data_IF_125028918854
#
_entry.id   IF_125028918854
#
_cell.length_a   1.000
_cell.length_b   1.000
_cell.length_c   1.000
_cell.angle_alpha   90.00
_cell.angle_beta   90.00
_cell.angle_gamma   90.00
#
_symmetry.space_group_name_H-M   'P 1'
#
loop_
_entity.id
_entity.type
_entity.pdbx_description
1 polymer ?
#
# COMPACT_ATOMS: atom_id res chain seq x y z
N UNK A 1 -9.81 14.08 16.57
CA UNK A 1 -10.25 15.36 16.40
C UNK A 1 -10.77 15.42 14.77
N UNK A 2 -9.21 14.77 13.93
CA UNK A 2 -9.40 15.11 12.30
C UNK A 2 -10.22 13.53 11.75
N UNK A 3 -10.10 11.96 12.85
CA UNK A 3 -10.31 11.21 12.32
C UNK A 3 -12.25 11.44 12.71
N UNK A 4 -12.89 12.16 13.35
CA UNK A 4 -14.01 12.42 13.77
C UNK A 4 -14.50 13.18 13.11
N UNK A 5 -13.93 13.52 12.11
CA UNK A 5 -14.55 15.27 10.81
C UNK A 5 -14.41 14.19 9.99
N UNK A 6 -14.00 12.08 9.70
CA UNK A 6 -14.27 11.87 8.41
C UNK A 6 -13.21 12.39 7.73
N UNK A 7 -12.20 13.39 7.68
CA UNK A 7 -11.08 13.65 6.77
C UNK A 7 -10.17 12.59 6.06
N UNK A 8 -9.91 11.56 6.93
CA UNK A 8 -8.80 10.83 7.52
C UNK A 8 -9.46 9.21 7.90
N UNK A 9 -8.76 8.26 7.02
CA UNK A 9 -8.60 6.77 7.45
C UNK A 9 -7.11 6.42 8.11
N UNK A 10 -7.40 5.96 9.51
CA UNK A 10 -6.27 5.71 10.04
C UNK A 10 -5.60 3.73 9.87
N UNK A 11 -4.77 3.58 9.36
CA UNK A 11 -4.53 2.02 9.34
C UNK A 11 -3.48 1.72 10.51
N UNK A 12 -3.83 0.80 11.38
CA UNK A 12 -3.01 0.75 12.46
C UNK A 12 -1.50 -0.01 11.64
N UNK A 13 -0.30 -0.14 12.46
CA UNK A 13 0.70 -0.76 12.51
C UNK A 13 0.33 -2.24 12.60
N UNK A 14 0.93 -3.25 11.90
CA UNK A 14 0.67 -4.59 12.31
C UNK A 14 1.91 -5.12 12.09
N UNK A 15 2.30 -5.78 13.94
CA UNK A 15 3.64 -6.30 13.57
C UNK A 15 3.59 -7.86 13.04
N UNK A 16 4.35 -8.26 11.62
CA UNK A 16 4.31 -9.41 11.08
C UNK A 16 5.07 -10.64 11.94
N UNK A 17 5.87 -10.20 12.51
CA UNK A 17 6.36 -11.48 13.25
C UNK A 17 5.73 -11.89 14.36
N UNK A 18 5.08 -10.48 15.63
CA UNK A 18 4.48 -10.95 17.14
C UNK A 18 3.00 -11.47 16.32
N UNK A 19 3.02 -11.28 15.67
CA UNK A 19 1.15 -11.61 15.27
C UNK A 19 0.04 -10.48 15.86
N UNK A 20 0.60 -9.03 15.92
CA UNK A 20 0.14 -8.18 16.70
C UNK A 20 -0.07 -6.83 16.48
N UNK A 21 -0.78 -5.91 17.06
CA UNK A 21 -1.12 -4.63 16.93
C UNK A 21 0.03 -3.71 17.43
N UNK A 22 0.47 -3.19 17.13
CA UNK A 22 1.79 -2.43 17.73
C UNK A 22 1.03 -1.17 18.44
N UNK A 23 1.46 -0.91 19.27
CA UNK A 23 0.78 0.28 20.22
C UNK A 23 1.17 1.86 19.78
N UNK A 24 2.10 2.00 18.43
CA UNK A 24 2.48 2.77 17.82
C UNK A 24 1.46 3.71 17.09
N UNK A 25 1.37 5.25 16.94
CA UNK A 25 0.52 5.72 16.49
C UNK A 25 0.69 5.12 14.70
N UNK A 26 -0.72 4.71 14.45
CA UNK A 26 -0.75 4.36 13.21
C UNK A 26 -0.46 5.67 11.66
N UNK A 27 -0.72 5.33 10.99
CA UNK A 27 -0.84 6.03 9.52
C UNK A 27 -2.01 6.34 9.14
N UNK A 28 -2.19 7.80 8.82
CA UNK A 28 -3.44 8.27 8.05
C UNK A 28 -3.69 8.53 6.81
N UNK A 29 -4.64 7.94 5.78
CA UNK A 29 -5.14 8.15 4.66
C UNK A 29 -5.95 9.28 4.68
N UNK A 30 -6.42 10.38 3.34
CA UNK A 30 -6.89 10.87 2.98
C UNK A 30 -8.05 10.44 2.47
N UNK A 31 -9.47 11.30 2.80
CA UNK A 31 -10.77 10.33 2.23
C UNK A 31 -10.52 10.91 0.79
N UNK A 32 -10.24 12.26 0.51
CA UNK A 32 -10.10 12.45 -1.24
C UNK A 32 -8.86 13.59 -1.76
N UNK A 33 -8.22 12.59 -2.52
CA UNK A 33 -7.36 13.51 -2.81
C UNK A 33 -7.32 14.81 -3.45
N UNK A 34 -8.50 15.47 -3.98
CA UNK A 34 -8.70 17.14 -4.47
C UNK A 34 -9.08 17.60 -2.73
N UNK A 35 -9.04 16.93 -1.44
CA UNK A 35 -8.94 17.82 -0.65
C UNK A 35 -7.39 18.47 0.32
N UNK A 36 -6.68 17.38 -0.48
CA UNK A 36 -4.55 17.62 -0.12
C UNK A 36 -4.65 18.93 -0.97
N UNK A 37 -5.42 19.12 -2.50
CA UNK A 37 -4.92 20.18 -3.18
C UNK A 37 -5.16 21.60 -2.83
N UNK A 38 -6.79 21.44 -2.22
CA UNK A 38 -6.85 22.44 -1.46
C UNK A 38 -6.21 22.44 0.14
N UNK A 39 -5.86 22.09 0.50
CA UNK A 39 -5.10 22.07 2.06
C UNK A 39 -3.75 22.34 1.72
N UNK A 40 -2.81 21.91 0.70
CA UNK A 40 -1.24 21.94 0.87
C UNK A 40 -0.67 22.26 0.04
N UNK A 41 -1.58 23.48 -1.27
CA UNK A 41 -1.41 24.16 -2.01
C UNK A 41 -0.78 23.16 -3.25
N UNK A 42 -0.41 24.06 -4.41
CA UNK A 42 0.87 22.71 -6.19
C UNK A 42 1.74 22.65 -5.24
N UNK A 43 2.54 21.99 -4.68
CA UNK A 43 3.91 21.92 -4.20
C UNK A 43 4.28 20.37 -4.34
N UNK A 44 4.90 20.54 -5.40
CA UNK A 44 5.62 19.12 -6.41
C UNK A 44 6.36 18.63 -5.47
N UNK A 45 6.48 17.16 -5.02
CA UNK A 45 7.01 16.26 -4.51
C UNK A 45 7.13 15.38 -3.55
N UNK A 46 5.54 15.13 -3.24
CA UNK A 46 5.12 13.54 -2.65
C UNK A 46 4.33 12.78 -3.52
N UNK A 47 4.84 12.18 -4.89
CA UNK A 47 4.24 11.39 -5.72
C UNK A 47 4.17 10.02 -4.79
N UNK A 48 4.82 9.32 -3.99
CA UNK A 48 4.65 8.08 -3.95
C UNK A 48 3.72 8.39 -2.61
N UNK A 49 3.84 9.09 -1.17
CA UNK A 49 2.18 8.71 -0.64
C UNK A 49 0.99 9.33 -1.24
N UNK A 50 1.05 10.27 -2.38
CA UNK A 50 -0.19 10.18 -2.90
C UNK A 50 -0.66 8.72 -4.14
N UNK A 51 0.52 7.77 -4.35
CA UNK A 51 0.48 6.93 -4.34
C UNK A 51 -0.66 6.00 -3.62
N UNK A 52 0.13 5.23 -2.78
CA UNK A 52 0.34 5.22 -1.39
C UNK A 52 -1.62 5.30 -0.69
N UNK A 53 -1.91 6.83 -1.16
CA UNK A 53 -3.30 6.99 -0.69
C UNK A 53 -4.30 6.70 -1.39
N UNK A 54 -3.79 6.47 -2.77
CA UNK A 54 -5.01 5.69 -3.70
C UNK A 54 -5.10 4.47 -3.28
N UNK A 55 -4.14 3.04 -3.57
CA UNK A 55 -4.17 2.46 -3.58
C UNK A 55 -4.69 1.90 -1.63
N UNK A 56 -4.45 2.77 -1.12
CA UNK A 56 -5.20 2.27 0.53
C UNK A 56 -6.37 3.12 -0.02
N UNK A 57 -6.98 4.11 -0.33
CA UNK A 57 -8.47 4.04 -0.43
C UNK A 57 -9.40 2.68 -1.22
N UNK A 58 -8.45 2.56 -2.34
CA UNK A 58 -8.86 1.04 -3.31
C UNK A 58 -9.40 0.25 -2.60
N UNK A 59 -8.43 -0.47 -1.66
CA UNK A 59 -8.22 -1.33 -1.10
C UNK A 59 -9.28 -1.59 0.05
N UNK A 60 -9.87 -0.64 0.34
CA UNK A 60 -10.59 -0.28 1.37
C UNK A 60 -11.90 -0.28 0.05
N UNK A 61 -12.63 0.44 -0.70
CA UNK A 61 -13.35 0.22 -1.85
C UNK A 61 -13.88 -1.20 -2.09
N UNK A 62 -12.73 -2.10 -2.65
CA UNK A 62 -13.00 -3.45 -2.75
C UNK A 62 -13.12 -4.47 -0.92
N UNK A 63 -13.60 -3.79 -0.19
CA UNK A 63 -13.55 -4.68 0.81
C UNK A 63 -12.53 -5.20 1.97
N UNK A 64 -11.40 -4.79 1.82
CA UNK A 64 -10.29 -5.11 2.78
C UNK A 64 -10.07 -4.49 4.13
N UNK A 65 -10.00 -4.45 5.09
CA UNK A 65 -9.24 -4.29 6.42
C UNK A 65 -7.83 -4.10 5.92
N UNK A 66 -7.54 -3.00 6.12
CA UNK A 66 -5.85 -2.63 5.49
C UNK A 66 -5.45 -2.26 6.80
N UNK A 67 -4.03 -2.58 6.90
CA UNK A 67 -2.68 -2.18 7.76
C UNK A 67 -1.81 -1.47 7.61
N UNK A 68 -0.85 -1.19 8.03
CA UNK A 68 0.56 -1.18 7.94
C UNK A 68 1.70 -2.15 8.17
N UNK A 69 2.04 -2.68 7.81
CA UNK A 69 2.86 -4.07 7.88
C UNK A 69 4.44 -3.19 8.56
N UNK A 70 4.49 -3.92 9.65
CA UNK A 70 6.30 -3.74 10.09
C UNK A 70 7.23 -5.00 10.65
N UNK A 71 7.90 -5.56 10.28
CA UNK A 71 8.95 -6.14 10.53
C UNK A 71 10.48 -5.86 10.99
N UNK A 72 10.73 -6.05 11.93
CA UNK A 72 11.92 -5.54 12.15
C UNK A 72 12.02 -3.90 12.32
N UNK A 73 13.35 -3.82 11.07
CA UNK A 73 13.10 -2.16 10.71
C UNK A 73 12.88 -2.05 9.29
N UNK A 74 11.87 -3.10 8.89
CA UNK A 74 11.11 -3.26 7.65
C UNK A 74 10.06 -2.99 7.51
N UNK A 75 9.06 -1.96 6.69
CA UNK A 75 7.97 -1.52 6.35
C UNK A 75 7.46 -1.91 5.30
N UNK A 76 6.39 -2.77 5.26
CA UNK A 76 5.26 -3.25 4.06
C UNK A 76 4.36 -1.82 4.10
N UNK A 77 4.02 -1.59 2.61
CA UNK A 77 2.96 -0.26 2.71
C UNK A 77 1.64 -0.74 3.03
N UNK A 78 1.26 -2.09 2.91
CA UNK A 78 -0.27 -2.53 3.32
C UNK A 78 -0.25 -3.87 3.64
N UNK A 79 -1.13 -4.47 4.84
CA UNK A 79 -1.09 -5.85 4.79
C UNK A 79 -2.96 -5.85 4.80
N UNK A 80 -3.58 -6.06 3.42
CA UNK A 80 -4.91 -6.41 2.99
C UNK A 80 -5.84 -7.74 3.49
N UNK A 81 -6.71 -7.36 4.06
CA UNK A 81 -7.32 -8.48 4.60
C UNK A 81 -8.61 -8.81 4.11
N UNK A 82 -8.94 -9.83 4.34
CA UNK A 82 -10.63 -10.21 3.84
C UNK A 82 -10.80 -11.25 4.67
N UNK A 83 -12.46 -11.75 4.35
CA UNK A 83 -12.23 -13.26 4.99
C UNK A 83 -11.95 -14.38 4.89
N UNK A 84 -11.78 -14.53 3.72
CA UNK A 84 -10.40 -15.80 3.03
C UNK A 84 -9.41 -15.45 2.75
N UNK A 85 -8.78 -14.15 2.44
CA UNK A 85 -7.71 -13.92 1.76
C UNK A 85 -6.66 -12.52 2.59
N UNK A 86 -5.48 -12.88 2.11
CA UNK A 86 -4.66 -11.70 3.31
C UNK A 86 -3.56 -11.67 1.59
N UNK A 87 -3.71 -10.33 1.67
CA UNK A 87 -2.71 -9.36 0.75
C UNK A 87 -1.41 -8.22 0.75
N UNK A 88 -0.70 -8.98 0.86
CA UNK A 88 1.23 -7.77 0.81
C UNK A 88 1.14 -7.00 -0.40
N UNK A 89 1.23 -5.82 0.18
CA UNK A 89 1.00 -4.62 -1.33
C UNK A 89 2.05 -3.79 -0.85
N UNK A 90 3.01 -3.89 -1.82
CA UNK A 90 4.51 -2.56 -1.73
C UNK A 90 3.63 -1.92 -3.18
N UNK A 91 4.04 -0.94 -2.85
CA UNK A 91 3.54 0.45 -3.60
C UNK A 91 5.19 1.26 -3.82
N UNK A 92 5.33 1.60 -5.14
CA UNK A 92 5.91 2.54 -6.10
C UNK A 92 6.08 2.93 -6.71
N UNK A 93 7.10 3.99 -7.17
CA UNK A 93 6.46 4.97 -7.55
C UNK A 93 7.53 4.46 -9.37
N UNK A 94 8.99 4.21 -9.23
CA UNK A 94 9.62 3.70 -10.21
C UNK A 94 10.33 2.36 -9.68
N UNK A 95 10.39 1.56 -10.80
CA UNK A 95 11.18 0.15 -9.84
C UNK A 95 12.64 0.68 -9.79
N UNK A 96 13.24 0.55 -9.11
CA UNK A 96 14.79 0.66 -8.44
C UNK A 96 15.63 -0.20 -9.74
N UNK A 97 16.72 0.52 -9.57
CA UNK A 97 17.57 -0.12 -11.09
C UNK A 97 18.27 -1.53 -10.11
N UNK A 98 18.28 -1.34 -8.14
CA UNK A 98 18.63 -2.57 -7.75
C UNK A 98 17.47 -3.07 -6.94
N UNK A 99 17.20 -4.65 -7.24
CA UNK A 99 16.23 -5.62 -6.60
C UNK A 99 15.95 -5.20 -5.13
N UNK A 100 16.16 -3.95 -4.23
CA UNK A 100 16.17 -4.02 -2.76
C UNK A 100 14.58 -3.86 -2.51
N UNK A 101 13.30 -3.15 -3.48
CA UNK A 101 12.09 -2.62 -2.81
C UNK A 101 11.57 -4.26 -3.13
N UNK A 102 11.52 -5.32 -3.58
CA UNK A 102 10.83 -6.53 -3.34
C UNK A 102 11.54 -7.20 -2.28
N UNK A 103 12.17 -7.11 -1.67
CA UNK A 103 12.98 -7.45 -0.25
C UNK A 103 11.79 -7.17 0.42
N UNK A 104 11.65 -6.58 1.19
CA UNK A 104 10.47 -6.17 1.89
C UNK A 104 9.35 -7.47 1.96
N UNK A 105 9.00 -7.54 0.70
CA UNK A 105 7.78 -8.55 0.08
C UNK A 105 8.32 -9.91 0.31
N UNK A 106 9.34 -10.27 -0.30
CA UNK A 106 10.22 -11.55 -0.20
C UNK A 106 10.36 -12.15 1.31
N UNK A 107 11.38 -11.43 2.25
CA UNK A 107 11.40 -11.91 3.87
C UNK A 107 9.73 -12.42 4.77
N UNK A 108 8.53 -12.32 4.22
CA UNK A 108 7.70 -12.54 4.41
C UNK A 108 7.63 -14.30 3.92
N UNK A 109 7.81 -15.29 5.30
CA UNK A 109 7.84 -16.50 4.54
C UNK A 109 6.94 -17.76 5.07
N UNK A 110 5.63 -16.56 4.54
CA UNK A 110 4.23 -17.09 4.41
C UNK A 110 3.83 -17.23 2.86
N UNK A 111 2.80 -17.50 2.61
CA UNK A 111 2.49 -18.09 1.22
C UNK A 111 1.21 -17.30 0.82
N UNK A 112 0.64 -16.40 1.56
CA UNK A 112 -0.09 -15.59 0.95
C UNK A 112 0.40 -14.37 -0.22
N UNK A 113 -0.40 -13.95 -1.03
CA UNK A 113 -0.63 -13.27 -2.07
C UNK A 113 0.19 -11.70 -1.76
N UNK A 114 1.07 -11.28 -2.34
CA UNK A 114 2.31 -10.48 -2.71
C UNK A 114 1.70 -9.89 -3.64
N UNK A 115 2.17 -8.09 -4.21
CA UNK A 115 1.53 -7.68 -5.00
C UNK A 115 2.64 -6.77 -5.56
N UNK A 116 3.65 -5.88 -6.02
CA UNK A 116 3.75 -4.61 -6.70
C UNK A 116 3.18 -3.55 -7.40
N UNK A 117 2.98 -2.49 -6.57
CA UNK A 117 2.14 -1.74 -7.61
C UNK A 117 3.22 -0.42 -7.77
N UNK A 118 2.84 -0.59 -9.19
CA UNK A 118 4.07 0.93 -9.76
C UNK A 118 3.46 1.99 -10.34
N UNK A 119 3.74 3.37 -10.19
CA UNK A 119 3.40 4.55 -10.87
C UNK A 119 3.95 4.45 -12.61
N UNK A 120 4.88 4.23 -12.83
CA UNK A 120 5.77 4.23 -13.75
C UNK A 120 5.55 2.68 -14.56
N UNK A 121 5.03 2.65 -15.84
CA UNK A 121 4.86 1.25 -16.67
C UNK A 121 5.54 0.48 -17.17
N UNK A 122 5.90 -0.51 -16.96
CA UNK A 122 6.78 -1.49 -17.21
C UNK A 122 6.26 -2.99 -18.10
N UNK A 123 6.48 -2.70 -19.20
CA UNK A 123 5.10 -3.60 -20.24
C UNK A 123 6.59 -5.17 -19.92
N UNK A 124 7.60 -4.86 -19.92
CA UNK A 124 8.44 -6.64 -20.33
C UNK A 124 8.38 -7.01 -18.61
N UNK A 125 8.03 -6.46 -17.96
CA UNK A 125 8.54 -6.95 -16.37
C UNK A 125 6.44 -7.22 -15.67
N UNK A 126 6.45 -8.66 -15.48
CA UNK A 126 5.20 -9.33 -15.47
C UNK A 126 5.36 -9.46 -13.64
N UNK A 127 6.58 -10.08 -13.24
CA UNK A 127 7.04 -9.94 -11.93
C UNK A 127 8.45 -10.32 -11.69
N UNK A 128 9.00 -9.92 -10.53
CA UNK A 128 9.78 -9.95 -9.78
C UNK A 128 10.28 -10.76 -8.85
N UNK A 129 10.69 -11.99 -8.70
CA UNK A 129 11.23 -12.70 -7.94
C UNK A 129 9.81 -13.64 -7.00
N UNK A 130 9.02 -13.59 -8.24
CA UNK A 130 7.75 -14.50 -8.25
C UNK A 130 6.47 -13.94 -7.73
N UNK A 131 6.41 -12.51 -7.59
CA UNK A 131 5.78 -11.10 -6.70
C UNK A 131 5.38 -10.31 -8.11
N UNK A 132 3.62 -10.72 -8.52
CA UNK A 132 3.35 -9.49 -9.48
C UNK A 132 3.54 -8.16 -9.59
N UNK A 133 3.84 -8.29 -10.97
CA UNK A 133 4.10 -6.18 -10.81
C UNK A 133 2.69 -5.76 -11.73
N UNK A 134 2.41 -4.75 -11.49
CA UNK A 134 1.06 -3.93 -11.96
C UNK A 134 1.30 -2.39 -11.66
N UNK A 135 1.30 -1.61 -13.11
CA UNK A 135 1.12 -0.58 -13.14
C UNK A 135 -0.84 -0.20 -12.32
N UNK A 136 0.04 0.96 -11.65
CA UNK A 136 -1.68 1.47 -10.86
C UNK A 136 -2.54 1.70 -11.62
N UNK A 137 -2.16 2.11 -12.85
CA UNK A 137 -3.62 2.35 -13.77
C UNK A 137 -4.79 0.91 -14.02
N UNK A 138 -3.40 0.06 -14.50
CA UNK A 138 -4.52 -1.53 -14.60
C UNK A 138 -4.75 -2.24 -13.42
N UNK A 139 -4.51 -1.91 -12.80
CA UNK A 139 -4.36 -2.55 -11.42
C UNK A 139 -5.84 -1.66 -10.95
N UNK A 140 -6.54 0.01 -10.98
CA UNK A 140 -7.48 0.11 -10.84
C UNK A 140 -8.86 -0.34 -11.59
N UNK A 141 -8.31 -0.29 -12.96
CA UNK A 141 -9.23 -0.53 -14.00
C UNK A 141 -9.79 -2.11 -13.67
N UNK A 142 -9.05 -2.68 -13.24
CA UNK A 142 -9.47 -4.72 -12.95
C UNK A 142 -11.01 -4.57 -12.12
N UNK A 143 -11.70 -5.10 -13.00
CA UNK A 143 -13.30 -5.73 -11.80
C UNK A 143 -12.59 -6.31 -10.40
N UNK A 144 -13.71 -5.79 -9.74
CA UNK A 144 -13.75 -6.91 -8.38
C UNK A 144 -14.07 -8.33 -9.04
N UNK A 145 -13.18 -9.45 -8.54
CA UNK A 145 -13.61 -10.70 -8.13
C UNK A 145 -14.43 -11.33 -7.18
#
# INVERSE_FOLDING_TARGET
>A
MLENAFLFYRARQYDLRGRGYLRTAGKYFMVDAGLRRNAVGRRPGNYGGQLENIVYIELLRRGYTVDVGKMDTVEIDFVARRVDEILYVQVTYELPKNSHETDNLVNIKDNYQKLLITQRYYPDIKEIDGIPVINIVDWLLRPED
#
